data_IF_064204672827
#
_entry.id   IF_064204672827
#
_cell.length_a   1.000
_cell.length_b   1.000
_cell.length_c   1.000
_cell.angle_alpha   90.00
_cell.angle_beta   90.00
_cell.angle_gamma   90.00
#
_symmetry.space_group_name_H-M   'P 1'
#
loop_
_entity.id
_entity.type
_entity.pdbx_description
1 polymer ?
#
# COMPACT_ATOMS: atom_id res chain seq x y z
N UNK A 1 -62.83 -16.43 -44.78
CA UNK A 1 -62.04 -15.33 -43.21
C UNK A 1 -60.99 -16.23 -42.55
N UNK A 2 -59.99 -15.68 -42.58
CA UNK A 2 -58.45 -16.51 -42.05
C UNK A 2 -57.98 -15.34 -41.18
N UNK A 3 -58.49 -15.83 -39.44
CA UNK A 3 -57.85 -15.14 -38.57
C UNK A 3 -56.22 -15.09 -38.31
N UNK A 4 -55.33 -14.36 -38.21
CA UNK A 4 -54.14 -14.13 -38.15
C UNK A 4 -53.86 -13.94 -36.78
N UNK A 5 -53.80 -15.07 -35.81
CA UNK A 5 -53.14 -14.32 -33.98
C UNK A 5 -51.85 -13.92 -34.00
N UNK A 6 -51.95 -12.93 -33.56
CA UNK A 6 -50.17 -11.81 -33.56
C UNK A 6 -49.85 -12.44 -31.89
N UNK A 7 -48.89 -13.53 -31.70
CA UNK A 7 -48.27 -13.67 -30.32
C UNK A 7 -47.13 -12.65 -30.39
N UNK A 8 -47.12 -11.63 -29.17
CA UNK A 8 -46.29 -10.56 -29.08
C UNK A 8 -45.89 -11.48 -27.67
N UNK A 9 -44.55 -11.51 -28.20
CA UNK A 9 -43.54 -12.03 -27.34
C UNK A 9 -42.94 -10.98 -26.92
N UNK A 10 -42.66 -10.44 -25.83
CA UNK A 10 -42.31 -9.31 -24.48
C UNK A 10 -41.07 -9.97 -24.19
N UNK A 11 -39.81 -9.67 -24.39
CA UNK A 11 -38.53 -9.81 -24.20
C UNK A 11 -38.14 -9.03 -22.62
N UNK A 12 -38.53 -9.29 -21.66
CA UNK A 12 -38.05 -8.30 -20.85
C UNK A 12 -36.15 -8.79 -20.82
N UNK A 13 -35.86 -7.45 -20.88
CA UNK A 13 -34.37 -7.07 -20.45
C UNK A 13 -34.27 -7.48 -19.24
N UNK A 14 -33.67 -8.53 -18.87
CA UNK A 14 -33.25 -8.62 -17.40
C UNK A 14 -31.54 -7.75 -17.85
N UNK A 15 -31.60 -6.26 -17.22
CA UNK A 15 -30.78 -5.96 -17.00
C UNK A 15 -29.50 -6.42 -16.23
N UNK A 16 -28.40 -6.64 -15.90
CA UNK A 16 -26.99 -7.19 -15.14
C UNK A 16 -27.32 -6.32 -14.15
N UNK A 17 -27.72 -6.45 -13.07
CA UNK A 17 -27.85 -5.67 -11.73
C UNK A 17 -26.15 -5.43 -11.72
N UNK A 18 -25.65 -4.40 -11.31
CA UNK A 18 -24.47 -3.79 -11.27
C UNK A 18 -24.11 -4.36 -9.72
N UNK A 19 -23.58 -5.22 -9.13
CA UNK A 19 -23.39 -5.12 -7.90
C UNK A 19 -22.51 -4.29 -6.89
N UNK A 20 -23.70 -3.13 -6.81
CA UNK A 20 -23.27 -2.56 -5.62
C UNK A 20 -21.87 -3.02 -4.83
N UNK A 21 -20.93 -2.00 -5.06
CA UNK A 21 -19.99 -2.33 -3.95
C UNK A 21 -19.94 -1.90 -2.79
N UNK A 22 -20.34 -3.01 -1.75
CA UNK A 22 -20.21 -2.73 -0.73
C UNK A 22 -19.34 -1.64 -0.35
N UNK A 23 -20.28 -0.22 0.89
CA UNK A 23 -19.69 0.54 1.53
C UNK A 23 -18.11 -0.07 2.13
N UNK A 24 -16.78 0.25 1.61
CA UNK A 24 -15.67 0.26 3.02
C UNK A 24 -15.50 0.51 3.75
N UNK A 25 -16.15 0.02 5.05
CA UNK A 25 -16.24 0.94 6.32
C UNK A 25 -15.16 1.65 6.31
N UNK A 26 -15.47 3.40 6.83
CA UNK A 26 -13.73 3.93 7.55
C UNK A 26 -12.91 3.50 8.24
N UNK A 27 -11.65 3.21 7.83
CA UNK A 27 -10.53 2.76 8.81
C UNK A 27 -10.69 3.90 9.57
N UNK A 28 -10.39 3.20 11.05
CA UNK A 28 -10.77 4.00 12.51
C UNK A 28 -9.90 5.42 12.42
N UNK A 29 -9.78 6.47 13.28
CA UNK A 29 -9.26 7.30 13.44
C UNK A 29 -7.51 7.07 13.41
N UNK A 30 -6.97 6.20 14.66
CA UNK A 30 -5.63 5.42 14.52
C UNK A 30 -5.54 4.02 14.26
N UNK A 31 -5.07 3.50 13.83
CA UNK A 31 -4.65 2.45 13.65
C UNK A 31 -2.85 2.18 14.14
N UNK A 32 -2.67 0.99 14.82
CA UNK A 32 -1.25 0.98 14.76
C UNK A 32 -0.69 -0.48 14.52
N UNK A 33 0.09 -0.80 14.33
CA UNK A 33 0.13 -1.80 13.32
C UNK A 33 1.93 -2.29 13.84
N UNK A 34 2.20 -3.43 14.41
CA UNK A 34 3.35 -3.89 14.27
C UNK A 34 3.65 -4.81 13.72
N UNK A 35 4.97 -5.03 13.19
CA UNK A 35 5.71 -6.23 12.81
C UNK A 35 6.98 -6.48 12.56
N UNK A 36 7.18 -7.71 12.15
CA UNK A 36 8.30 -8.44 11.85
C UNK A 36 9.19 -8.59 10.92
N UNK A 37 10.12 -8.65 10.85
CA UNK A 37 11.21 -8.89 9.36
C UNK A 37 11.75 -9.94 9.58
N UNK A 38 11.58 -11.09 8.70
CA UNK A 38 12.51 -12.10 8.43
C UNK A 38 13.38 -11.94 7.17
N UNK A 39 14.46 -12.30 7.10
CA UNK A 39 15.28 -12.64 6.00
C UNK A 39 15.73 -14.22 5.99
N UNK A 40 14.68 -15.15 5.26
CA UNK A 40 14.90 -16.82 5.21
C UNK A 40 14.72 -17.36 6.01
N UNK A 41 13.41 -16.53 6.45
CA UNK A 41 13.02 -17.20 8.13
C UNK A 41 13.74 -16.99 9.20
N UNK A 42 14.12 -15.98 9.04
CA UNK A 42 15.17 -15.76 10.26
C UNK A 42 15.30 -14.39 10.86
N UNK A 43 14.45 -13.97 11.81
CA UNK A 43 14.56 -12.46 12.40
C UNK A 43 15.55 -11.58 12.57
N UNK A 44 15.39 -10.65 12.01
CA UNK A 44 16.81 -9.63 11.51
C UNK A 44 15.49 -8.30 11.79
N UNK A 45 14.41 -8.18 11.78
CA UNK A 45 13.80 -6.68 12.36
C UNK A 45 12.76 -6.68 12.49
N UNK A 46 12.31 -5.86 13.44
CA UNK A 46 10.69 -5.39 14.17
C UNK A 46 10.30 -3.94 13.87
N UNK A 47 8.93 -3.80 14.14
CA UNK A 47 8.64 -2.13 13.68
C UNK A 47 7.27 -2.27 14.14
N UNK A 48 7.18 -0.58 14.09
CA UNK A 48 5.53 -0.34 14.54
C UNK A 48 4.80 0.31 13.41
N UNK A 49 4.31 0.94 13.07
CA UNK A 49 3.86 2.00 11.70
C UNK A 49 2.53 2.09 12.68
N UNK A 50 2.10 3.88 13.12
CA UNK A 50 0.78 4.48 13.26
C UNK A 50 0.18 5.25 12.52
N UNK A 51 -0.64 5.16 11.76
CA UNK A 51 -1.65 5.80 10.71
C UNK A 51 -2.57 6.63 11.81
N UNK A 52 -2.74 8.05 11.72
CA UNK A 52 -3.87 8.65 12.11
C UNK A 52 -4.84 9.62 11.41
N UNK A 53 -5.81 9.82 11.51
CA UNK A 53 -6.38 10.78 10.89
C UNK A 53 -7.73 11.57 11.17
N UNK A 54 -7.91 12.76 10.48
CA UNK A 54 -9.35 13.69 11.20
C UNK A 54 -10.35 13.73 9.99
N UNK A 55 -10.21 12.56 9.02
CA UNK A 55 -10.82 12.49 7.73
C UNK A 55 -10.65 13.95 6.66
N UNK A 56 -9.74 14.31 6.85
CA UNK A 56 -9.38 15.38 5.85
C UNK A 56 -7.89 15.60 5.92
N UNK A 57 -7.34 15.02 6.87
CA UNK A 57 -5.60 15.19 7.30
C UNK A 57 -5.34 13.73 7.56
N UNK A 58 -3.69 12.84 7.15
CA UNK A 58 -3.30 12.23 8.01
C UNK A 58 -2.34 12.11 7.92
N UNK A 59 -1.38 11.66 8.46
CA UNK A 59 -0.08 11.18 9.48
C UNK A 59 0.57 9.85 9.40
N UNK A 60 1.21 9.58 9.28
CA UNK A 60 2.24 7.84 9.35
C UNK A 60 3.27 8.14 9.70
N UNK A 61 3.53 7.52 10.85
CA UNK A 61 4.75 6.82 11.56
C UNK A 61 5.04 5.58 11.34
N UNK A 62 6.28 5.19 11.15
CA UNK A 62 6.98 3.97 10.73
C UNK A 62 8.22 4.38 11.75
N UNK A 63 8.71 3.45 12.55
CA UNK A 63 9.48 2.80 13.36
C UNK A 63 10.11 1.66 13.16
N UNK A 64 11.60 1.20 12.61
CA UNK A 64 11.78 0.01 12.85
C UNK A 64 13.00 -0.29 13.05
N UNK A 65 13.99 -1.19 13.50
CA UNK A 65 15.08 -1.61 14.41
C UNK A 65 15.15 -2.89 13.72
N UNK A 66 16.77 -3.00 13.76
CA UNK A 66 17.06 -4.57 13.60
C UNK A 66 17.68 -4.75 14.80
N UNK A 67 16.89 -6.77 15.04
CA UNK A 67 17.51 -7.50 16.12
C UNK A 67 17.74 -8.49 16.06
N UNK A 68 18.25 -9.56 16.79
CA UNK A 68 18.36 -10.23 16.80
C UNK A 68 20.42 -10.17 16.26
N UNK A 69 20.55 -11.13 15.22
CA UNK A 69 22.24 -11.07 14.59
C UNK A 69 22.02 -10.39 13.64
N UNK A 70 21.38 -9.49 13.29
CA UNK A 70 21.56 -8.14 12.37
C UNK A 70 21.42 -6.66 13.58
N UNK A 71 20.86 -6.92 15.00
CA UNK A 71 21.23 -5.86 15.53
C UNK A 71 22.65 -5.22 15.22
N UNK A 72 23.47 -6.24 15.38
CA UNK A 72 24.96 -5.62 15.56
C UNK A 72 25.35 -4.60 14.33
N UNK A 73 24.47 -4.32 13.45
CA UNK A 73 24.22 -3.09 12.66
C UNK A 73 23.53 -1.62 12.81
N UNK A 74 22.92 -2.35 14.28
CA UNK A 74 22.36 -0.64 15.33
C UNK A 74 21.64 0.16 13.88
N UNK A 75 20.58 -0.92 13.43
CA UNK A 75 19.94 0.19 11.83
C UNK A 75 18.70 0.26 12.99
N UNK A 76 18.19 1.76 13.06
CA UNK A 76 16.90 2.58 13.33
C UNK A 76 16.69 3.15 12.23
N UNK A 77 14.94 2.95 11.80
CA UNK A 77 14.97 3.70 10.58
C UNK A 77 13.72 3.99 10.93
N UNK A 78 13.03 5.64 10.65
CA UNK A 78 12.40 6.21 11.23
C UNK A 78 11.63 6.68 10.02
N UNK A 79 10.36 6.70 9.34
CA UNK A 79 9.88 7.26 8.33
C UNK A 79 8.33 8.00 8.68
N UNK A 80 8.41 9.34 8.15
CA UNK A 80 7.02 10.04 8.55
C UNK A 80 6.74 10.66 7.49
N UNK A 81 5.03 10.74 7.27
CA UNK A 81 4.25 11.17 6.01
C UNK A 81 3.05 12.06 6.55
N UNK A 82 2.79 12.79 6.22
CA UNK A 82 1.66 13.81 6.36
C UNK A 82 0.98 13.75 5.06
N UNK A 83 -0.31 14.46 4.76
CA UNK A 83 -1.19 14.41 3.97
C UNK A 83 -2.58 14.86 3.94
N UNK A 84 -3.44 14.89 3.06
CA UNK A 84 -4.63 14.84 2.86
C UNK A 84 -5.20 13.59 2.56
N UNK A 85 -6.77 13.63 2.85
CA UNK A 85 -7.88 12.71 2.32
C UNK A 85 -8.19 13.29 1.29
N UNK A 86 -8.38 12.79 0.28
CA UNK A 86 -9.60 13.18 -0.84
C UNK A 86 -10.49 11.87 -1.04
N UNK A 87 -11.22 12.59 -2.12
CA UNK A 87 -11.91 11.49 -2.94
C UNK A 87 -11.53 10.57 -3.50
N UNK A 88 -10.46 10.54 -4.35
CA UNK A 88 -9.13 9.68 -4.60
C UNK A 88 -8.09 8.82 -3.74
N UNK A 89 -8.28 9.37 -2.73
CA UNK A 89 -7.70 8.60 -1.34
C UNK A 89 -6.54 9.53 -0.64
N UNK A 90 -5.33 8.57 0.00
CA UNK A 90 -4.52 9.98 0.66
C UNK A 90 -3.64 10.58 -0.61
N UNK A 91 -3.49 11.82 -0.19
CA UNK A 91 -2.34 13.06 -0.97
C UNK A 91 -1.23 13.05 -0.41
N UNK A 92 -0.38 12.64 -0.41
CA UNK A 92 0.93 12.92 0.54
C UNK A 92 1.11 14.69 0.51
N UNK A 93 1.71 15.22 1.58
CA UNK A 93 2.60 16.75 1.34
C UNK A 93 3.57 16.58 1.43
N UNK A 94 4.38 15.72 2.69
CA UNK A 94 5.33 15.69 3.05
C UNK A 94 6.11 14.46 3.62
N UNK A 95 7.08 13.72 3.26
CA UNK A 95 7.85 12.59 3.74
C UNK A 95 9.18 12.59 4.18
N UNK A 96 9.61 12.39 5.43
CA UNK A 96 10.92 12.43 6.27
C UNK A 96 11.01 10.89 6.39
N UNK A 97 12.66 10.65 6.10
CA UNK A 97 13.35 9.35 6.23
C UNK A 97 14.72 9.87 7.34
N UNK A 98 14.52 8.98 8.14
CA UNK A 98 15.73 9.39 9.93
C UNK A 98 16.23 8.30 9.71
N UNK A 99 17.51 8.08 9.61
CA UNK A 99 18.20 6.49 9.92
C UNK A 99 19.25 7.12 11.03
N UNK A 100 18.80 6.57 12.25
CA UNK A 100 20.23 6.22 13.59
C UNK A 100 20.10 8.29 13.94
N UNK A 101 18.70 9.02 13.94
CA UNK A 101 18.93 10.08 14.70
C UNK A 101 18.78 11.19 13.22
N UNK A 102 19.15 10.79 12.26
CA UNK A 102 19.71 11.66 10.95
C UNK A 102 19.28 11.44 9.92
N UNK A 103 18.52 12.86 9.62
CA UNK A 103 17.57 12.90 8.47
C UNK A 103 18.18 12.82 7.45
N UNK A 104 17.87 11.53 6.38
CA UNK A 104 18.93 11.26 4.87
C UNK A 104 17.88 11.14 3.58
N UNK A 105 16.94 11.21 3.91
CA UNK A 105 15.69 11.84 3.21
C UNK A 105 14.50 12.32 3.15
N UNK A 106 13.60 13.09 2.20
CA UNK A 106 12.97 13.55 2.36
C UNK A 106 12.57 13.85 0.84
N UNK A 107 10.96 14.45 1.08
CA UNK A 107 10.00 14.98 -0.42
C UNK A 107 8.89 15.55 0.51
N UNK A 108 8.59 16.46 -0.49
CA UNK A 108 7.78 17.80 -0.42
C UNK A 108 6.98 17.50 -2.24
N UNK A 109 5.83 17.59 -1.77
CA UNK A 109 4.81 17.67 -2.89
C UNK A 109 4.07 18.92 -3.34
N UNK A 110 4.00 19.15 -4.19
CA UNK A 110 3.16 20.52 -4.96
C UNK A 110 3.04 20.01 -6.06
N UNK A 111 1.47 19.45 -5.35
CA UNK A 111 0.41 19.16 -6.32
C UNK A 111 -0.04 20.60 -7.23
N UNK A 112 -0.24 21.58 -6.64
CA UNK A 112 -0.65 22.88 -7.63
C UNK A 112 0.18 23.28 -8.99
N UNK A 113 1.47 23.19 -8.68
CA UNK A 113 2.71 23.12 -9.77
C UNK A 113 2.99 21.48 -10.61
N UNK A 114 2.16 20.68 -9.85
CA UNK A 114 2.57 19.69 -10.50
C UNK A 114 3.90 18.77 -10.26
N UNK A 115 4.23 18.93 -9.55
CA UNK A 115 6.08 18.32 -9.19
C UNK A 115 6.41 17.93 -7.78
N UNK A 116 7.32 17.46 -7.04
CA UNK A 116 8.05 17.15 -6.09
C UNK A 116 9.43 17.61 -6.06
N UNK A 117 9.64 18.11 -4.94
CA UNK A 117 11.21 18.11 -4.20
C UNK A 117 11.59 17.04 -3.59
N UNK A 118 12.91 15.96 -3.82
CA UNK A 118 13.31 15.63 -3.60
C UNK A 118 14.56 15.57 -2.71
N UNK A 119 15.01 14.87 -1.44
CA UNK A 119 16.11 15.16 -0.85
C UNK A 119 16.78 14.26 -0.68
N UNK A 120 18.25 13.49 -0.78
CA UNK A 120 18.85 12.29 -0.35
C UNK A 120 20.50 12.98 0.04
N UNK A 121 20.50 12.82 1.27
CA UNK A 121 21.50 13.70 1.41
C UNK A 121 21.84 15.08 0.93
N UNK A 122 22.95 15.28 0.02
CA UNK A 122 23.34 16.76 -0.19
C UNK A 122 22.99 16.98 -1.81
N UNK A 123 22.40 15.74 -2.35
CA UNK A 123 21.19 15.51 -3.58
C UNK A 123 19.96 16.44 -3.35
N UNK A 124 19.47 17.52 -4.09
CA UNK A 124 18.69 18.13 -4.16
C UNK A 124 17.88 18.21 -5.78
N UNK A 125 17.34 17.62 -6.05
CA UNK A 125 16.28 17.60 -7.43
C UNK A 125 14.45 17.54 -6.96
N UNK A 126 14.52 18.34 -8.20
CA UNK A 126 12.25 18.35 -8.66
C UNK A 126 12.21 17.46 -9.37
N UNK A 127 11.56 16.90 -9.49
CA UNK A 127 10.56 16.24 -10.40
C UNK A 127 9.41 16.17 -10.66
N UNK A 128 8.63 15.66 -11.87
CA UNK A 128 7.41 15.90 -12.47
C UNK A 128 6.60 15.34 -11.15
N UNK A 129 5.71 15.55 -10.89
CA UNK A 129 4.42 14.25 -10.38
C UNK A 129 3.75 13.35 -11.38
N UNK A 130 3.36 12.43 -10.99
CA UNK A 130 2.17 11.31 -11.50
C UNK A 130 1.09 11.39 -10.77
N UNK A 131 0.06 10.75 -11.54
CA UNK A 131 -0.84 10.75 -11.14
C UNK A 131 -0.79 9.34 -10.24
N UNK A 132 -1.15 9.50 -8.90
CA UNK A 132 -1.34 8.28 -8.06
C UNK A 132 0.13 8.03 -7.27
N UNK A 133 0.83 9.03 -6.97
CA UNK A 133 2.38 9.46 -6.39
C UNK A 133 1.89 9.41 -4.82
N UNK A 134 2.57 7.91 -4.20
CA UNK A 134 2.64 7.86 -2.75
C UNK A 134 4.27 7.88 -2.46
N UNK A 135 4.24 8.33 -1.20
CA UNK A 135 5.59 8.06 -0.26
C UNK A 135 5.86 6.90 0.45
N UNK A 136 6.69 6.30 0.48
CA UNK A 136 6.86 4.80 1.19
C UNK A 136 6.80 4.46 2.66
N UNK A 137 6.41 5.74 3.29
CA UNK A 137 5.46 5.60 4.74
C UNK A 137 4.10 5.40 4.57
N UNK A 138 3.28 6.34 3.35
CA UNK A 138 1.59 6.35 3.22
C UNK A 138 1.34 4.86 1.99
N UNK A 139 1.63 4.21 1.40
CA UNK A 139 1.58 3.33 0.27
C UNK A 139 0.96 2.25 1.11
N UNK A 140 1.12 1.58 1.95
CA UNK A 140 1.06 0.73 2.73
C UNK A 140 -0.50 0.66 3.63
N UNK A 141 -0.83 2.51 3.57
CA UNK A 141 -2.50 2.50 4.01
C UNK A 141 -3.06 3.03 3.15
N UNK A 142 -2.31 3.19 1.75
CA UNK A 142 -3.14 3.95 0.80
C UNK A 142 -3.99 3.42 0.12
N UNK A 143 -4.44 1.85 0.28
CA UNK A 143 -4.90 0.87 -0.39
C UNK A 143 -6.14 0.90 0.65
N UNK A 144 -6.40 0.73 2.03
CA UNK A 144 -7.78 1.33 2.82
C UNK A 144 -8.27 2.55 2.22
N UNK A 145 -8.13 3.25 1.64
CA UNK A 145 -8.80 4.55 0.78
C UNK A 145 -9.13 4.33 -0.42
N UNK A 146 -8.23 3.51 -0.86
CA UNK A 146 -8.50 3.23 -2.63
C UNK A 146 -7.88 1.73 -3.08
N UNK A 147 -9.23 1.46 -2.67
CA UNK A 147 -8.78 -0.22 -3.07
C UNK A 147 -8.44 -0.18 -4.75
N UNK A 148 -7.18 -1.25 -5.23
CA UNK A 148 -7.50 -1.77 -6.05
C UNK A 148 -8.75 -1.83 -6.85
N UNK A 149 -9.02 -2.30 -8.18
CA UNK A 149 -10.00 -2.60 -8.55
C UNK A 149 -9.86 -4.19 -9.14
N UNK A 150 -10.83 -5.19 -8.62
CA UNK A 150 -10.35 -6.21 -8.43
C UNK A 150 -10.62 -6.88 -9.98
N UNK A 151 -10.59 -6.37 -11.11
CA UNK A 151 -9.84 -6.74 -12.46
C UNK A 151 -9.01 -6.71 -12.89
N UNK A 152 -8.39 -7.97 -13.53
CA UNK A 152 -7.30 -8.30 -14.00
C UNK A 152 -6.40 -7.58 -14.63
N UNK A 153 -6.28 -6.03 -14.49
CA UNK A 153 -5.62 -5.24 -15.27
C UNK A 153 -4.54 -5.10 -14.88
N UNK A 154 -3.28 -4.20 -15.60
CA UNK A 154 -2.09 -3.94 -14.48
C UNK A 154 -2.14 -2.47 -14.02
N UNK A 155 -2.08 -2.44 -12.75
CA UNK A 155 -2.31 -1.06 -12.35
C UNK A 155 -0.99 0.03 -12.33
N UNK A 156 -0.40 0.72 -12.02
CA UNK A 156 0.44 1.50 -11.83
C UNK A 156 0.29 2.66 -10.91
N UNK A 157 1.30 2.45 -9.86
CA UNK A 157 1.47 3.22 -8.91
C UNK A 157 2.93 3.83 -9.08
N UNK A 158 3.13 4.89 -8.29
CA UNK A 158 4.11 5.85 -8.30
C UNK A 158 4.83 5.92 -6.96
N UNK A 159 6.00 5.21 -6.56
CA UNK A 159 6.30 5.40 -4.72
C UNK A 159 8.03 6.26 -4.85
N UNK A 160 7.62 7.51 -3.57
CA UNK A 160 9.03 7.56 -4.01
C UNK A 160 9.63 7.39 -2.13
N UNK A 161 10.76 7.05 -2.44
CA UNK A 161 11.39 6.99 -1.01
C UNK A 161 12.43 8.37 -0.73
N UNK A 162 12.16 9.72 -1.22
CA UNK A 162 12.78 11.03 -1.07
C UNK A 162 14.05 11.13 -1.87
N UNK A 163 14.24 9.81 -2.57
CA UNK A 163 15.42 9.87 -3.63
C UNK A 163 15.37 9.94 -4.91
N UNK A 164 14.07 9.22 -5.41
CA UNK A 164 13.36 9.18 -6.47
C UNK A 164 12.26 8.56 -6.52
N UNK A 165 11.28 8.81 -7.91
CA UNK A 165 9.81 8.13 -7.80
C UNK A 165 10.11 7.03 -8.79
N UNK A 166 10.02 5.73 -8.08
CA UNK A 166 9.55 4.68 -8.87
C UNK A 166 8.13 4.40 -9.17
N UNK A 167 8.32 4.18 -10.46
CA UNK A 167 7.07 2.95 -11.54
C UNK A 167 6.83 1.68 -10.96
N UNK A 168 5.81 1.49 -9.99
CA UNK A 168 5.21 0.19 -10.04
C UNK A 168 4.21 -0.07 -10.86
N UNK A 169 4.39 -1.89 -11.65
CA UNK A 169 2.96 -2.16 -12.48
C UNK A 169 2.62 -3.03 -11.14
N UNK A 170 1.21 -3.53 -10.87
CA UNK A 170 1.25 -4.56 -10.09
C UNK A 170 -0.45 -5.19 -11.02
N UNK A 171 -0.77 -6.56 -10.20
CA UNK A 171 -2.17 -7.07 -10.71
C UNK A 171 -2.49 -7.68 -9.39
N UNK A 172 -3.87 -7.50 -9.33
CA UNK A 172 -4.59 -8.06 -8.04
C UNK A 172 -4.80 -9.27 -8.39
N UNK A 173 -4.24 -10.65 -8.06
CA UNK A 173 -4.55 -11.86 -8.04
C UNK A 173 -5.75 -12.60 -7.57
N UNK A 174 -6.49 -11.81 -6.82
CA UNK A 174 -7.83 -12.28 -5.83
C UNK A 174 -7.56 -12.57 -4.63
N UNK A 175 -9.00 -13.14 -3.82
CA UNK A 175 -8.58 -13.13 -2.57
C UNK A 175 -8.35 -14.55 -2.27
N UNK A 176 -7.01 -14.71 -0.90
CA UNK A 176 -7.37 -15.51 -0.45
C UNK A 176 -6.90 -15.99 1.05
N UNK A 177 -6.84 -16.96 2.10
CA UNK A 177 -6.61 -17.23 3.39
C UNK A 177 -4.97 -17.22 3.81
N UNK A 178 -4.55 -16.05 4.35
CA UNK A 178 -3.37 -15.99 5.01
C UNK A 178 -3.38 -16.33 6.26
N UNK A 179 -2.35 -17.66 6.53
CA UNK A 179 -2.02 -17.27 7.97
C UNK A 179 -0.87 -17.01 8.47
N UNK A 180 -1.43 -16.05 9.36
CA UNK A 180 -0.42 -14.91 9.98
C UNK A 180 -0.54 -15.09 11.75
N UNK A 181 0.37 -13.75 12.57
CA UNK A 181 0.03 -14.26 13.96
C UNK A 181 -1.18 -13.75 14.64
N UNK A 182 -1.96 -13.24 13.86
CA UNK A 182 -3.03 -12.73 14.17
C UNK A 182 -3.98 -13.71 13.89
N UNK A 183 -3.89 -14.82 13.33
CA UNK A 183 -4.47 -16.04 12.96
C UNK A 183 -5.14 -16.18 11.55
N UNK A 184 -5.75 -16.61 11.37
CA UNK A 184 -5.94 -16.88 9.23
C UNK A 184 -6.71 -15.14 8.86
N UNK A 185 -6.51 -14.72 7.67
CA UNK A 185 -6.82 -13.65 7.69
C UNK A 185 -7.43 -13.89 6.57
N UNK A 186 -8.52 -13.41 5.87
CA UNK A 186 -9.26 -13.22 4.57
C UNK A 186 -8.67 -11.98 4.13
N UNK A 187 -7.61 -12.22 2.89
CA UNK A 187 -6.30 -11.29 2.29
C UNK A 187 -6.96 -10.91 0.74
N UNK A 188 -7.01 -9.73 -0.16
CA UNK A 188 -6.47 -9.63 -0.99
C UNK A 188 -4.75 -9.72 -1.44
N UNK A 189 -4.62 -10.74 -2.33
CA UNK A 189 -3.22 -10.52 -2.83
C UNK A 189 -2.89 -9.70 -4.40
N UNK A 190 -1.58 -8.67 -4.04
CA UNK A 190 -1.52 -8.00 -4.72
C UNK A 190 0.33 -8.38 -5.01
N UNK A 191 0.55 -8.57 -6.33
CA UNK A 191 2.13 -8.44 -6.85
C UNK A 191 2.44 -7.62 -7.60
N UNK A 192 3.63 -7.76 -7.92
CA UNK A 192 4.02 -6.53 -8.82
C UNK A 192 4.50 -7.59 -10.14
N UNK A 193 3.75 -6.51 -11.28
CA UNK A 193 4.22 -7.13 -12.67
C UNK A 193 5.60 -6.90 -13.07
N UNK A 194 6.39 -7.66 -13.54
CA UNK A 194 8.12 -7.79 -13.48
C UNK A 194 8.32 -7.35 -14.95
N UNK A 195 9.18 -6.01 -15.12
CA UNK A 195 9.38 -6.10 -16.79
C UNK A 195 10.42 -7.27 -16.82
N UNK A 196 10.45 -7.02 -18.55
CA UNK A 196 11.52 -8.44 -18.77
C UNK A 196 13.12 -8.71 -18.27
N UNK A 197 13.83 -9.05 -17.86
CA UNK A 197 14.95 -9.36 -17.46
C UNK A 197 14.87 -8.69 -15.60
N UNK A 198 13.63 -7.96 -15.15
CA UNK A 198 14.13 -7.76 -13.75
C UNK A 198 13.05 -9.09 -12.77
N UNK A 199 14.65 -9.50 -12.44
CA UNK A 199 14.34 -10.49 -11.49
C UNK A 199 13.71 -10.33 -9.78
N UNK A 200 13.52 -9.10 -9.53
CA UNK A 200 12.87 -8.18 -8.43
C UNK A 200 11.18 -8.52 -8.58
N UNK A 201 11.01 -9.48 -7.22
CA UNK A 201 9.49 -9.62 -6.71
C UNK A 201 9.03 -8.99 -6.10
N UNK A 202 7.77 -8.58 -5.61
CA UNK A 202 7.27 -7.59 -4.78
C UNK A 202 5.74 -8.47 -4.43
N UNK A 203 4.95 -8.80 -3.37
CA UNK A 203 3.99 -9.43 -3.10
C UNK A 203 3.33 -8.46 -1.45
N UNK A 204 2.01 -8.58 -1.84
CA UNK A 204 1.92 -7.75 -0.55
C UNK A 204 0.17 -8.37 -0.52
N UNK A 205 0.10 -8.38 0.80
CA UNK A 205 -1.57 -9.01 1.07
C UNK A 205 -2.31 -8.26 2.07
N UNK A 206 -3.12 -7.91 1.73
CA UNK A 206 -3.79 -6.50 2.36
C UNK A 206 -5.63 -7.56 2.99
N UNK A 207 -5.55 -6.71 4.63
CA UNK A 207 -6.69 -7.96 5.03
C UNK A 207 -7.84 -7.49 4.94
N UNK A 208 -8.86 -8.10 4.07
CA UNK A 208 -10.18 -7.45 4.01
C UNK A 208 -11.08 -6.89 5.07
N UNK A 209 -10.90 -8.06 6.75
CA UNK A 209 -11.61 -7.23 7.71
C UNK A 209 -10.78 -6.42 8.54
N UNK A 210 -9.51 -5.82 8.16
CA UNK A 210 -8.79 -5.05 8.85
C UNK A 210 -8.73 -3.85 7.73
N UNK A 211 -9.65 -3.36 7.44
CA UNK A 211 -10.10 -2.07 6.37
C UNK A 211 -8.75 -1.99 5.25
N UNK A 212 -8.49 -3.63 4.47
CA UNK A 212 -7.53 -3.78 3.75
C UNK A 212 -6.01 -2.74 3.95
N UNK A 213 -5.57 -3.25 5.17
CA UNK A 213 -4.31 -2.72 5.96
C UNK A 213 -3.39 -3.69 5.11
N UNK A 214 -2.59 -3.54 4.99
CA UNK A 214 -1.00 -4.32 4.54
C UNK A 214 -0.93 -5.23 5.91
N UNK A 215 -0.99 -6.54 5.82
CA UNK A 215 -0.91 -7.81 6.68
C UNK A 215 0.79 -8.75 6.50
N UNK A 216 0.91 -8.46 5.05
CA UNK A 216 2.41 -9.07 5.19
C UNK A 216 2.70 -8.40 3.54
N UNK A 217 3.90 -8.30 3.50
CA UNK A 217 4.75 -8.13 2.28
C UNK A 217 6.19 -8.89 2.02
N UNK A 218 6.34 -9.21 0.55
CA UNK A 218 7.60 -9.95 0.45
C UNK A 218 8.34 -9.72 -0.69
N UNK A 219 9.41 -8.80 -0.31
CA UNK A 219 10.29 -8.82 -1.32
C UNK A 219 11.35 -9.72 -1.71
N UNK A 220 11.35 -10.17 -3.01
CA UNK A 220 13.08 -10.96 -3.92
C UNK A 220 13.78 -9.77 -4.32
N UNK A 221 14.97 -9.72 -3.87
CA UNK A 221 16.16 -9.58 -4.44
C UNK A 221 16.58 -10.07 -5.74
N UNK A 222 17.42 -9.40 -6.19
CA UNK A 222 18.02 -10.12 -7.76
C UNK A 222 18.37 -11.56 -7.51
N UNK A 223 19.51 -11.29 -6.44
CA UNK A 223 19.96 -12.50 -5.59
C UNK A 223 18.93 -13.70 -5.16
N UNK A 224 17.68 -13.43 -5.06
CA UNK A 224 17.27 -14.72 -4.47
C UNK A 224 16.97 -14.03 -3.14
N UNK A 225 17.09 -13.39 -2.60
CA UNK A 225 16.91 -13.20 -0.95
C UNK A 225 15.66 -12.51 -0.72
N UNK A 226 15.16 -13.14 -0.03
CA UNK A 226 13.69 -12.84 0.56
C UNK A 226 13.62 -12.33 1.41
N UNK A 227 12.63 -10.97 1.56
CA UNK A 227 12.52 -10.09 2.44
C UNK A 227 11.36 -10.40 2.76
N UNK A 228 10.74 -10.57 3.93
CA UNK A 228 9.36 -10.77 4.17
C UNK A 228 8.68 -10.24 5.37
N UNK A 229 8.20 -9.35 5.76
CA UNK A 229 7.50 -8.19 6.74
C UNK A 229 5.90 -8.78 6.82
N UNK A 230 5.54 -9.34 7.85
CA UNK A 230 4.67 -9.96 8.70
C UNK A 230 3.88 -9.68 9.77
N UNK A 231 2.95 -8.80 9.85
CA UNK A 231 2.00 -8.06 10.62
C UNK A 231 1.94 -9.42 12.30
N UNK A 232 2.08 -8.71 13.34
CA UNK A 232 2.10 -9.19 14.85
C UNK A 232 1.01 -9.24 15.16
N UNK A 233 0.48 -7.59 14.91
CA UNK A 233 -0.63 -7.18 15.69
C UNK A 233 -1.62 -5.79 14.73
N UNK A 234 -2.61 -5.44 15.27
CA UNK A 234 -2.93 -4.72 14.18
C UNK A 234 -4.19 -4.00 15.45
N UNK A 235 -3.92 -2.78 16.09
CA UNK A 235 -4.58 -2.11 17.20
C UNK A 235 -5.31 -1.08 16.97
N UNK A 236 -6.84 -0.80 16.52
CA UNK A 236 -7.53 0.05 16.00
C UNK A 236 -7.95 1.17 17.66
N UNK A 237 -8.07 2.74 17.73
CA UNK A 237 -8.17 3.40 18.46
C UNK A 237 -9.36 4.09 17.89
N UNK A 238 -10.54 4.79 18.65
CA UNK A 238 -11.59 5.52 18.26
C UNK A 238 -10.61 6.59 18.65
#
# INVERSE_FOLDING_TARGET
MKQTLLITVALAAMAPALAARAPVEPIPPRAEVKFKLTVAGIPVGEGIAVFQHDAKTYSVVMESKTIGIAALYRLHIRREAKGRITAAGLRPLTFVETRNDRVTRSATFDWAAGNVQLIDGDNKQTVPLRPNTWDAASVACSFAFSLPDGKEQEQRLYVTDGRRITEYKYSVLGREKLSTPMGQLDTVHVKKIQDEGDKRGFDAWLAVDRHFLLVRARATEKNGTVFDWTVESVDFAS
#
